data_IF_413611002917
#
_entry.id   IF_413611002917
#
_cell.length_a   1.000
_cell.length_b   1.000
_cell.length_c   1.000
_cell.angle_alpha   90.00
_cell.angle_beta   90.00
_cell.angle_gamma   90.00
#
_symmetry.space_group_name_H-M   'P 1'
#
loop_
_entity.id
_entity.type
_entity.pdbx_description
1 polymer ?
#
# COMPACT_ATOMS: atom_id res chain seq x y z
N UNK A 1 14.78 -17.17 -21.65
CA UNK A 1 14.86 -17.36 -20.59
C UNK A 1 15.18 -15.95 -19.50
N UNK A 2 15.05 -15.07 -20.69
CA UNK A 2 14.38 -13.61 -20.07
C UNK A 2 13.20 -13.53 -19.64
N UNK A 3 11.58 -14.27 -20.09
CA UNK A 3 10.48 -14.02 -20.16
C UNK A 3 10.09 -14.15 -18.46
N UNK A 4 10.56 -15.17 -17.17
CA UNK A 4 10.74 -15.23 -16.60
C UNK A 4 10.70 -14.21 -14.73
N UNK A 5 11.76 -13.09 -15.41
CA UNK A 5 12.06 -12.43 -14.49
C UNK A 5 10.87 -11.10 -14.63
N UNK A 6 10.67 -11.13 -15.96
CA UNK A 6 9.42 -9.44 -15.93
C UNK A 6 8.07 -10.11 -14.95
N UNK A 7 7.76 -11.72 -15.51
CA UNK A 7 6.54 -12.04 -14.46
C UNK A 7 6.91 -11.49 -12.87
N UNK A 8 7.90 -11.91 -12.42
CA UNK A 8 8.18 -11.73 -10.82
C UNK A 8 7.85 -10.66 -10.76
N UNK A 9 8.84 -9.54 -11.21
CA UNK A 9 8.65 -8.16 -11.10
C UNK A 9 7.07 -7.47 -11.11
N UNK A 10 6.16 -8.13 -12.51
CA UNK A 10 4.93 -7.34 -12.74
C UNK A 10 4.08 -8.18 -11.76
N UNK A 11 4.60 -9.23 -10.90
CA UNK A 11 3.18 -9.52 -10.09
C UNK A 11 3.40 -8.70 -8.49
N UNK A 12 4.67 -8.58 -8.40
CA UNK A 12 5.33 -8.05 -7.07
C UNK A 12 4.84 -6.12 -7.15
N UNK A 13 4.78 -6.02 -8.28
CA UNK A 13 4.45 -4.13 -8.49
C UNK A 13 3.16 -4.38 -8.17
N UNK A 14 2.55 -5.00 -8.95
CA UNK A 14 0.77 -5.38 -8.56
C UNK A 14 -0.06 -5.48 -7.20
N UNK A 15 0.47 -6.18 -7.00
CA UNK A 15 0.58 -6.75 -5.05
C UNK A 15 0.72 -5.29 -4.32
N UNK A 16 1.94 -5.03 -4.15
CA UNK A 16 2.28 -3.43 -3.97
C UNK A 16 1.44 -2.55 -3.99
N UNK A 17 1.29 -2.31 -5.16
CA UNK A 17 0.14 -1.27 -5.71
C UNK A 17 -1.25 -1.35 -4.69
N UNK A 18 -1.85 -3.12 -5.03
CA UNK A 18 -3.26 -2.99 -4.25
C UNK A 18 -3.18 -2.60 -2.34
N UNK A 19 -1.57 -3.02 -2.15
CA UNK A 19 -1.55 -2.53 -0.89
C UNK A 19 -0.95 -1.20 -0.43
N UNK A 20 -0.72 -0.89 -0.92
CA UNK A 20 -1.16 0.89 -1.28
C UNK A 20 -2.41 1.46 -1.76
N UNK A 21 -2.91 1.34 -2.17
CA UNK A 21 -4.23 1.72 -2.32
C UNK A 21 -5.41 0.86 -1.00
N UNK A 22 -5.21 -0.41 -0.43
CA UNK A 22 -5.53 -0.32 0.96
C UNK A 22 -5.04 0.64 1.97
N UNK A 23 -4.02 0.44 1.75
CA UNK A 23 -2.75 1.82 3.21
C UNK A 23 -3.73 3.05 3.00
N UNK A 24 -3.78 3.62 1.37
CA UNK A 24 -4.44 4.65 1.21
C UNK A 24 -6.35 4.84 1.78
N UNK A 25 -6.96 3.85 1.72
CA UNK A 25 -7.61 3.86 1.74
C UNK A 25 -8.43 3.84 3.58
N UNK A 26 -7.51 2.90 4.27
CA UNK A 26 -7.20 2.73 5.57
C UNK A 26 -6.98 4.49 5.95
N UNK A 27 -5.98 5.10 5.44
CA UNK A 27 -5.56 6.30 5.73
C UNK A 27 -6.97 7.20 5.54
N UNK A 28 -7.56 7.43 4.97
CA UNK A 28 -8.75 8.25 4.71
C UNK A 28 -9.90 7.97 5.40
N UNK A 29 -9.87 6.92 6.12
CA UNK A 29 -11.33 6.62 6.74
C UNK A 29 -11.25 7.69 7.91
N UNK A 30 -12.42 7.84 8.31
CA UNK A 30 -13.45 8.98 9.38
C UNK A 30 -12.65 8.32 10.65
N UNK A 31 -13.03 7.10 10.71
CA UNK A 31 -12.68 6.35 12.30
C UNK A 31 -10.97 6.19 12.59
N UNK A 32 -10.62 6.91 13.74
CA UNK A 32 -9.31 6.68 14.53
C UNK A 32 -9.07 5.16 14.83
N UNK A 33 -9.77 4.95 14.91
CA UNK A 33 -9.00 2.88 15.37
C UNK A 33 -8.67 2.38 13.55
N UNK A 34 -9.56 2.34 12.94
CA UNK A 34 -9.43 2.51 11.47
C UNK A 34 -7.81 3.26 10.78
N UNK A 35 -7.53 4.55 11.74
CA UNK A 35 -5.69 4.89 11.32
C UNK A 35 -4.94 4.76 12.02
N UNK A 36 -5.57 4.16 13.12
CA UNK A 36 -4.35 3.06 14.03
C UNK A 36 -4.07 1.95 13.70
N UNK A 37 -4.90 1.11 12.97
CA UNK A 37 -4.79 0.05 11.97
C UNK A 37 -3.56 -0.28 11.32
N UNK A 38 -2.97 1.51 10.70
CA UNK A 38 -1.56 1.65 9.91
C UNK A 38 -0.57 2.20 10.77
N UNK A 39 -0.05 0.84 11.33
CA UNK A 39 0.75 0.85 12.54
C UNK A 39 2.12 -0.27 11.52
N UNK A 40 3.24 0.83 11.69
CA UNK A 40 4.53 -0.08 11.22
C UNK A 40 3.94 -1.68 11.16
N UNK A 41 3.79 -2.01 12.41
CA UNK A 41 3.74 -3.46 12.79
C UNK A 41 2.81 -4.33 11.65
N UNK A 42 1.54 -3.79 10.97
CA UNK A 42 1.36 -4.42 10.13
C UNK A 42 1.60 -4.09 8.56
N UNK A 43 2.68 -3.52 8.31
CA UNK A 43 3.03 -3.13 7.21
C UNK A 43 4.12 -4.06 7.02
N UNK A 44 4.49 -4.03 7.98
CA UNK A 44 5.88 -5.66 8.31
C UNK A 44 5.00 -7.00 7.52
N UNK A 45 3.99 -7.09 8.14
CA UNK A 45 2.82 -8.56 8.39
C UNK A 45 2.48 -8.57 6.68
N UNK A 46 1.89 -7.45 6.18
CA UNK A 46 1.75 -7.48 5.26
C UNK A 46 2.64 -7.46 3.77
N UNK A 47 3.55 -7.28 4.06
CA UNK A 47 5.10 -7.95 3.27
C UNK A 47 5.29 -8.95 3.17
N UNK A 48 5.17 -9.82 4.68
CA UNK A 48 5.39 -11.25 4.89
C UNK A 48 4.44 -11.66 4.19
N UNK A 49 2.74 -11.83 4.10
CA UNK A 49 1.77 -11.89 3.59
C UNK A 49 2.28 -12.25 1.85
N UNK A 50 2.54 -11.01 1.59
CA UNK A 50 2.62 -11.33 -0.37
C UNK A 50 3.83 -12.22 -0.29
N UNK A 51 5.00 -12.24 0.47
CA UNK A 51 6.03 -13.41 -0.25
C UNK A 51 5.37 -14.16 0.26
N UNK A 52 4.37 -14.94 1.17
CA UNK A 52 3.96 -16.26 1.59
C UNK A 52 3.34 -16.99 0.47
N UNK A 53 2.25 -16.09 0.45
CA UNK A 53 0.96 -15.93 -1.09
C UNK A 53 1.48 -16.55 -2.50
N UNK A 54 2.92 -15.49 -2.74
CA UNK A 54 3.77 -15.48 -3.59
C UNK A 54 4.32 -17.08 -4.13
N UNK A 55 4.35 -17.80 -2.78
CA UNK A 55 5.66 -19.13 -2.54
C UNK A 55 4.66 -20.63 -2.93
N UNK A 56 2.74 -19.86 -2.17
CA UNK A 56 1.85 -20.76 -2.78
C UNK A 56 1.76 -20.99 -4.01
N UNK A 57 1.67 -19.39 -4.89
CA UNK A 57 1.66 -19.28 -6.02
C UNK A 57 2.32 -20.74 -6.94
N UNK A 58 3.54 -19.93 -6.69
CA UNK A 58 4.74 -20.07 -7.51
C UNK A 58 5.27 -21.46 -6.71
N UNK A 59 4.69 -22.31 -6.06
CA UNK A 59 4.66 -23.74 -5.51
C UNK A 59 4.09 -24.41 -6.16
N UNK A 60 3.14 -23.88 -6.68
CA UNK A 60 1.84 -25.13 -7.91
C UNK A 60 3.07 -25.69 -8.66
N UNK A 61 4.40 -24.66 -9.42
CA UNK A 61 5.13 -25.04 -10.24
C UNK A 61 5.75 -26.50 -10.13
N UNK A 62 6.33 -26.80 -8.77
CA UNK A 62 6.71 -27.65 -8.68
C UNK A 62 6.27 -28.89 -8.64
N UNK A 63 4.99 -29.15 -8.65
CA UNK A 63 3.77 -30.30 -8.87
C UNK A 63 4.06 -30.44 -9.86
N UNK A 64 3.73 -29.65 -11.32
CA UNK A 64 3.81 -29.99 -12.37
C UNK A 64 5.09 -30.31 -13.16
N UNK A 65 6.40 -30.77 -12.57
CA UNK A 65 7.67 -31.02 -12.85
C UNK A 65 7.44 -32.59 -12.84
N UNK A 66 7.62 -33.42 -14.34
CA UNK A 66 7.03 -34.52 -14.47
C UNK A 66 8.98 -35.25 -14.03
N UNK A 67 9.18 -35.52 -13.00
CA UNK A 67 10.52 -36.49 -12.66
C UNK A 67 10.68 -37.14 -13.35
N UNK A 68 9.87 -38.03 -13.81
CA UNK A 68 10.12 -39.30 -14.79
C UNK A 68 10.37 -39.24 -15.85
N UNK A 69 10.69 -38.03 -16.90
CA UNK A 69 10.98 -37.98 -18.47
C UNK A 69 12.88 -38.13 -17.96
N UNK A 70 13.16 -38.66 -17.55
CA UNK A 70 14.77 -38.77 -17.23
C UNK A 70 14.93 -40.43 -17.57
N UNK A 71 14.51 -40.86 -18.71
CA UNK A 71 15.11 -42.39 -18.97
C UNK A 71 15.65 -41.89 -20.84
N UNK A 72 16.73 -42.39 -20.99
CA UNK A 72 17.10 -42.32 -22.32
C UNK A 72 17.25 -40.88 -22.93
N UNK A 73 17.99 -39.89 -22.77
CA UNK A 73 19.38 -39.35 -23.90
C UNK A 73 18.82 -38.25 -24.87
N UNK A 74 18.16 -37.60 -24.19
CA UNK A 74 17.90 -35.93 -24.63
C UNK A 74 18.79 -35.05 -24.44
N UNK A 75 19.48 -34.26 -25.05
CA UNK A 75 20.34 -33.03 -24.48
C UNK A 75 19.38 -31.76 -24.48
N UNK A 76 19.42 -31.58 -23.65
CA UNK A 76 19.44 -30.06 -22.78
C UNK A 76 18.26 -28.70 -23.16
N UNK A 77 17.46 -28.80 -23.89
CA UNK A 77 16.16 -27.79 -23.59
C UNK A 77 15.14 -27.56 -22.51
N UNK A 78 15.40 -27.54 -21.10
CA UNK A 78 14.84 -28.49 -20.13
C UNK A 78 14.44 -27.26 -19.25
N UNK A 79 13.46 -26.65 -19.97
CA UNK A 79 11.83 -25.24 -20.16
C UNK A 79 11.05 -26.01 -20.90
N UNK A 80 10.99 -26.71 -22.10
CA UNK A 80 9.94 -26.56 -22.43
C UNK A 80 8.54 -27.90 -23.13
N UNK A 81 8.42 -28.43 -21.59
CA UNK A 81 7.73 -29.01 -22.24
C UNK A 81 6.77 -29.60 -20.34
N UNK A 82 6.19 -28.94 -20.06
CA UNK A 82 5.06 -28.57 -19.38
C UNK A 82 3.59 -29.53 -20.38
N UNK A 83 4.42 -31.01 -20.59
CA UNK A 83 4.32 -31.90 -20.97
C UNK A 83 2.47 -32.95 -21.35
N UNK A 84 1.98 -31.95 -19.67
CA UNK A 84 0.50 -31.69 -19.80
C UNK A 84 -0.34 -30.99 -20.23
N UNK A 85 -1.26 -30.83 -21.07
CA UNK A 85 -1.91 -29.36 -21.05
C UNK A 85 -2.68 -28.92 -19.88
N UNK A 86 -3.16 -30.41 -19.19
CA UNK A 86 -3.71 -29.43 -18.17
C UNK A 86 -3.01 -28.67 -17.24
N UNK A 87 -1.82 -29.09 -16.93
CA UNK A 87 -0.64 -28.24 -15.96
C UNK A 87 -0.93 -26.86 -16.81
N UNK A 88 -0.51 -26.62 -18.00
CA UNK A 88 -0.53 -25.21 -18.66
C UNK A 88 -1.79 -24.75 -18.78
N UNK A 89 -2.98 -25.32 -18.75
CA UNK A 89 -3.81 -23.98 -18.98
C UNK A 89 -4.44 -24.02 -17.01
N UNK A 90 -4.13 -24.83 -16.09
CA UNK A 90 -4.10 -24.65 -14.84
C UNK A 90 -3.24 -23.49 -14.83
N UNK A 91 -1.90 -23.45 -14.88
CA UNK A 91 -0.96 -22.23 -14.23
C UNK A 91 -1.58 -20.74 -14.87
N UNK A 92 -1.82 -21.03 -16.31
CA UNK A 92 -2.31 -19.45 -17.18
C UNK A 92 -3.73 -19.13 -16.64
N UNK A 93 -4.44 -20.15 -15.89
CA UNK A 93 -5.85 -19.49 -14.88
C UNK A 93 -5.39 -19.26 -13.97
N UNK A 94 -4.62 -19.78 -13.09
CA UNK A 94 -3.81 -19.05 -12.21
C UNK A 94 -3.31 -17.59 -12.14
N UNK A 95 -2.23 -18.09 -12.82
CA UNK A 95 -1.61 -16.77 -13.06
C UNK A 95 -2.93 -15.29 -13.97
N UNK A 96 -3.70 -15.17 -14.66
CA UNK A 96 -4.45 -14.53 -15.00
C UNK A 96 -5.59 -14.46 -13.69
N UNK A 97 -6.37 -14.90 -13.09
CA UNK A 97 -7.02 -14.83 -11.65
C UNK A 97 -5.87 -14.08 -10.47
N UNK A 98 -4.66 -14.60 -10.07
CA UNK A 98 -4.44 -13.75 -9.16
C UNK A 98 -3.62 -12.70 -9.65
N UNK A 99 -2.81 -12.53 -10.74
CA UNK A 99 -1.95 -11.81 -11.22
C UNK A 99 -2.57 -10.34 -11.86
N UNK A 100 -3.85 -10.53 -12.56
CA UNK A 100 -4.93 -9.37 -13.23
C UNK A 100 -5.87 -9.66 -12.57
N UNK A 101 -7.01 -10.43 -12.30
CA UNK A 101 -8.36 -10.44 -11.52
C UNK A 101 -8.24 -9.96 -10.72
N UNK A 102 -7.96 -10.64 -9.42
CA UNK A 102 -7.70 -10.06 -8.00
C UNK A 102 -7.18 -9.03 -7.69
N UNK A 103 -6.14 -8.69 -8.22
CA UNK A 103 -5.60 -6.80 -7.88
C UNK A 103 -6.39 -5.83 -8.27
N UNK A 104 -6.65 -6.12 -9.65
CA UNK A 104 -7.66 -5.48 -9.84
C UNK A 104 -9.32 -4.90 -9.08
N UNK A 105 -9.74 -6.29 -8.71
CA UNK A 105 -10.95 -6.10 -8.36
C UNK A 105 -10.49 -4.97 -6.89
N UNK A 106 -9.34 -5.65 -6.47
CA UNK A 106 -9.21 -4.92 -4.67
C UNK A 106 -8.63 -3.37 -4.99
N UNK A 107 -8.27 -3.29 -6.34
CA UNK A 107 -7.84 -2.00 -6.50
C UNK A 107 -8.94 -0.57 -7.00
N UNK A 108 -10.05 -1.75 -7.52
CA UNK A 108 -11.52 -1.14 -7.76
C UNK A 108 -12.06 -0.51 -6.57
N UNK A 109 -12.34 -1.69 -5.68
CA UNK A 109 -12.96 -1.47 -4.64
C UNK A 109 -12.48 -0.37 -3.69
N UNK A 110 -11.28 -0.72 -3.03
CA UNK A 110 -10.48 -0.02 -2.46
C UNK A 110 -10.39 1.74 -2.96
N UNK A 111 -10.15 1.86 -4.06
CA UNK A 111 -10.33 3.12 -5.17
C UNK A 111 -11.42 3.81 -4.69
N UNK A 112 -12.61 3.38 -5.13
CA UNK A 112 -13.92 3.87 -4.92
C UNK A 112 -14.12 3.98 -3.93
N UNK A 113 -14.10 3.17 -2.50
CA UNK A 113 -14.06 3.37 -1.15
C UNK A 113 -12.92 4.66 -0.77
N UNK A 114 -11.66 4.68 -1.26
CA UNK A 114 -11.41 6.20 -0.82
C UNK A 114 -11.88 7.03 -1.63
N UNK A 115 -12.09 6.88 -2.54
CA UNK A 115 -13.09 8.64 -3.60
C UNK A 115 -13.97 8.67 -2.34
N UNK A 116 -14.89 8.02 -1.87
CA UNK A 116 -16.07 8.08 -0.96
C UNK A 116 -15.79 8.59 0.02
N UNK A 117 -14.47 8.48 1.13
CA UNK A 117 -13.88 8.98 2.05
C UNK A 117 -13.54 10.65 1.79
N UNK A 118 -13.02 10.76 0.84
CA UNK A 118 -12.32 12.27 0.46
C UNK A 118 -13.57 13.09 0.36
N UNK A 119 -14.78 12.28 -0.38
CA UNK A 119 -15.81 13.36 -1.02
C UNK A 119 -16.53 13.92 0.44
N UNK A 120 -16.80 12.71 1.32
CA UNK A 120 -17.29 12.98 2.66
C UNK A 120 -16.62 13.93 3.35
N UNK A 121 -15.06 13.78 3.32
CA UNK A 121 -14.64 14.92 4.24
C UNK A 121 -14.00 16.29 3.81
N UNK A 122 -14.45 16.48 2.75
CA UNK A 122 -14.75 17.68 1.53
C UNK A 122 -15.77 18.14 1.79
N UNK A 123 -17.13 17.75 1.91
CA UNK A 123 -18.46 18.10 2.16
C UNK A 123 -18.59 18.51 3.44
N UNK A 124 -17.94 17.66 4.68
CA UNK A 124 -17.56 18.53 5.78
C UNK A 124 -16.96 19.57 6.13
N UNK A 125 -15.51 19.77 5.47
CA UNK A 125 -14.89 20.89 5.90
C UNK A 125 -15.46 22.28 5.02
N UNK A 126 -16.00 22.18 3.85
CA UNK A 126 -17.32 23.32 3.79
C UNK A 126 -18.33 23.57 4.38
N UNK A 127 -18.83 22.86 4.50
CA UNK A 127 -19.99 22.85 5.59
C UNK A 127 -19.67 23.40 6.88
N UNK A 128 -18.62 23.29 7.78
CA UNK A 128 -17.56 24.71 8.63
C UNK A 128 -17.46 25.71 7.97
N UNK A 129 -16.70 25.40 7.30
CA UNK A 129 -16.53 27.39 6.08
C UNK A 129 -17.74 27.67 5.68
N UNK A 130 -18.40 27.38 5.50
CA UNK A 130 -19.69 28.03 5.35
C UNK A 130 -20.36 28.71 6.37
N UNK A 131 -20.58 27.96 8.01
CA UNK A 131 -21.12 27.90 9.23
C UNK A 131 -19.67 29.20 9.99
N UNK A 132 -18.25 29.42 9.09
CA UNK A 132 -17.85 30.48 10.01
C UNK A 132 -17.99 31.77 9.18
N UNK A 133 -18.38 31.79 7.89
CA UNK A 133 -18.45 32.86 7.00
C UNK A 133 -19.75 33.39 7.15
N UNK A 134 -21.10 32.92 7.96
CA UNK A 134 -22.12 33.18 8.50
C UNK A 134 -22.33 33.79 9.72
N UNK A 135 -21.16 33.78 10.54
CA UNK A 135 -20.99 34.62 11.45
C UNK A 135 -20.38 36.07 11.08
N UNK A 136 -21.83 37.11 10.87
CA UNK A 136 -21.17 38.29 9.96
C UNK A 136 -20.05 39.04 11.29
N UNK A 137 -19.47 39.49 10.58
CA UNK A 137 -18.01 40.64 11.58
C UNK A 137 -19.48 41.71 11.76
N UNK A 138 -20.23 41.77 12.83
CA UNK A 138 -20.39 42.56 13.54
C UNK A 138 -19.61 41.93 14.67
N UNK A 139 -18.78 43.61 14.72
CA UNK A 139 -18.23 44.26 15.81
C UNK A 139 -17.19 43.50 16.66
N UNK A 140 -16.06 43.34 15.93
CA UNK A 140 -14.61 43.61 17.38
C UNK A 140 -14.46 45.24 16.54
N UNK A 141 -15.83 45.76 16.86
CA UNK A 141 -15.71 47.26 16.74
C UNK A 141 -15.29 47.67 17.91
N UNK A 142 -14.35 48.70 18.66
CA UNK A 142 -13.22 49.42 19.79
C UNK A 142 -14.58 49.31 20.99
N UNK A 143 -13.97 48.53 21.89
CA UNK A 143 -13.78 48.84 22.95
C UNK A 143 -12.60 49.39 23.41
N UNK A 144 -12.47 50.63 23.90
CA UNK A 144 -11.81 51.91 23.97
C UNK A 144 -12.31 51.92 24.94
N UNK A 145 -11.76 51.74 26.37
CA UNK A 145 -11.01 52.25 27.46
C UNK A 145 -12.18 51.85 28.68
N UNK A 146 -11.63 52.08 30.05
CA UNK A 146 -10.93 52.27 30.24
C UNK A 146 -10.16 51.33 31.67
N UNK A 147 -9.14 50.68 31.92
CA UNK A 147 -8.02 50.45 32.89
C UNK A 147 -9.39 49.80 34.10
N UNK A 148 -9.65 48.12 33.67
CA UNK A 148 -9.72 47.16 34.84
C UNK A 148 -8.32 46.45 35.09
N UNK A 149 -7.89 46.19 35.78
CA UNK A 149 -6.73 45.51 36.29
C UNK A 149 -6.73 44.18 35.95
N UNK A 150 -6.13 44.11 34.54
CA UNK A 150 -5.36 42.93 33.68
C UNK A 150 -4.89 41.60 34.93
N UNK A 151 -5.78 40.89 35.62
CA UNK A 151 -5.61 39.74 35.50
C UNK A 151 -5.23 38.49 34.28
N UNK A 152 -4.00 38.30 33.57
CA UNK A 152 -3.99 37.94 32.77
C UNK A 152 -4.45 36.55 32.39
N UNK A 153 -5.58 36.15 32.12
CA UNK A 153 -5.96 35.34 31.43
C UNK A 153 -5.18 35.01 30.36
N UNK A 154 -4.28 34.18 31.00
CA UNK A 154 -3.33 32.84 29.95
C UNK A 154 -4.12 32.02 29.18
N UNK A 155 -5.16 32.46 28.20
CA UNK A 155 -5.39 31.42 27.33
C UNK A 155 -4.34 31.27 26.43
N UNK A 156 -3.83 30.27 26.89
CA UNK A 156 -2.56 29.48 25.96
C UNK A 156 -3.37 29.12 25.11
N UNK A 157 -3.65 29.79 24.13
CA UNK A 157 -4.01 29.18 22.74
C UNK A 157 -2.38 28.20 22.45
N UNK A 158 -2.59 26.89 23.13
CA UNK A 158 -1.60 25.75 23.17
C UNK A 158 -1.17 26.18 21.80
N UNK A 159 0.37 25.88 21.04
CA UNK A 159 0.46 26.39 20.00
C UNK A 159 0.32 24.54 19.64
N UNK A 160 -0.57 24.82 18.54
CA UNK A 160 -1.41 23.80 17.73
C UNK A 160 0.09 22.65 17.41
N UNK A 161 0.54 22.13 18.50
CA UNK A 161 1.94 20.60 18.95
C UNK A 161 0.92 19.33 17.97
N UNK A 162 0.78 19.74 16.64
CA UNK A 162 0.97 18.95 15.73
C UNK A 162 2.16 18.22 15.76
N UNK A 163 2.40 17.39 16.01
CA UNK A 163 4.22 16.83 16.67
C UNK A 163 4.83 16.75 15.26
N UNK A 164 5.51 17.30 15.20
CA UNK A 164 7.30 17.41 14.34
C UNK A 164 7.72 15.94 14.09
N UNK A 165 7.51 15.42 14.98
CA UNK A 165 7.57 13.83 15.37
C UNK A 165 6.83 12.82 14.41
N UNK A 166 6.01 13.34 13.95
CA UNK A 166 4.63 12.65 12.59
C UNK A 166 6.07 12.37 11.55
N UNK A 167 6.29 13.79 11.33
CA UNK A 167 6.86 13.94 9.89
C UNK A 167 8.32 13.09 10.13
N UNK A 168 9.20 13.44 10.67
CA UNK A 168 10.55 12.72 10.52
C UNK A 168 10.20 11.32 10.87
N UNK A 169 9.57 10.55 11.31
CA UNK A 169 9.45 9.43 11.02
C UNK A 169 8.82 8.50 10.27
N UNK A 170 8.32 9.19 8.85
CA UNK A 170 8.37 8.99 7.67
C UNK A 170 9.07 9.26 6.88
N UNK A 171 9.96 10.33 6.72
CA UNK A 171 11.37 10.14 5.85
C UNK A 171 12.29 8.62 6.13
N UNK A 172 12.25 9.05 7.49
CA UNK A 172 13.26 7.59 8.22
C UNK A 172 12.44 6.35 7.52
N UNK A 173 11.11 6.26 7.38
CA UNK A 173 10.23 5.08 6.64
C UNK A 173 10.54 4.80 5.31
N UNK A 174 10.69 6.25 4.50
CA UNK A 174 10.57 6.27 3.08
C UNK A 174 12.06 5.15 2.84
N UNK A 175 12.81 6.33 3.72
CA UNK A 175 14.84 5.38 3.33
C UNK A 175 14.64 3.86 3.78
N UNK A 176 14.07 3.28 4.77
CA UNK A 176 14.43 1.86 5.05
C UNK A 176 12.89 0.73 3.51
N UNK A 177 12.21 1.65 3.66
CA UNK A 177 11.28 1.16 2.40
C UNK A 177 12.13 1.18 0.99
N UNK A 178 13.12 2.24 0.81
CA UNK A 178 13.96 2.13 -0.38
C UNK A 178 15.49 1.01 -0.21
N UNK A 179 15.64 0.94 1.15
CA UNK A 179 16.15 -0.31 1.41
C UNK A 179 16.04 -1.40 0.96
N UNK A 180 15.44 -1.81 1.64
CA UNK A 180 14.69 -3.16 1.24
C UNK A 180 14.43 -3.42 -0.17
N UNK A 181 13.84 -2.74 -0.63
CA UNK A 181 13.48 -2.83 -2.49
C UNK A 181 15.11 -2.86 -2.89
N UNK A 182 15.43 -2.21 -3.10
CA UNK A 182 17.49 -2.28 -3.44
C UNK A 182 18.05 -3.76 -2.82
N UNK A 183 17.78 -4.10 -1.45
CA UNK A 183 18.04 -5.48 -1.47
C UNK A 183 17.59 -6.34 -2.11
N UNK A 184 16.33 -6.50 -1.96
CA UNK A 184 15.57 -7.27 -2.72
C UNK A 184 16.05 -7.52 -4.17
N UNK A 185 16.28 -6.31 -4.71
CA UNK A 185 16.69 -6.11 -6.24
C UNK A 185 18.10 -6.70 -6.23
N UNK A 186 18.84 -6.17 -5.09
CA UNK A 186 20.20 -7.37 -5.03
C UNK A 186 20.59 -8.46 -4.92
N UNK A 187 19.63 -9.34 -4.35
CA UNK A 187 19.81 -10.53 -3.96
C UNK A 187 19.28 -11.73 -5.21
N UNK A 188 17.67 -10.09 -5.83
CA UNK A 188 17.29 -11.41 -7.74
C UNK A 188 18.72 -11.07 -8.44
N UNK A 189 20.00 -9.92 -8.65
CA UNK A 189 20.27 -9.68 -9.17
C UNK A 189 21.65 -10.48 -9.11
N UNK A 190 22.07 -10.72 -7.95
CA UNK A 190 23.36 -11.40 -7.82
C UNK A 190 22.89 -13.25 -7.91
N UNK A 191 21.80 -13.70 -8.41
CA UNK A 191 21.33 -14.81 -8.73
C UNK A 191 21.04 -15.18 -10.15
N UNK A 192 21.41 -14.45 -10.91
CA UNK A 192 21.53 -13.96 -12.63
C UNK A 192 22.74 -14.20 -13.26
N UNK A 193 23.84 -13.85 -12.69
CA UNK A 193 25.15 -14.27 -12.61
C UNK A 193 25.89 -15.84 -12.58
N UNK A 194 25.04 -16.66 -12.00
CA UNK A 194 25.75 -17.71 -12.05
C UNK A 194 25.14 -18.96 -12.90
#
# INVERSE_FOLDING_TARGET
MFDSQYVHDRYTAAWFTCLACIERYLSSSVSVYKRHLITMKRAKLSMVFVILFGIIIFGEQFYCIDINQNLYGAPQSCYQLKSNVQCQIADSLMQFIFEMFIPAIVMTIFGVLTLQNVRQRKRRVNVLQTANRRIPMIAVRNISHPSVTQQPINLTIGPNNQPATMEINRTAQKREMQLIMILLMQVCSKHEKK
#
